data_IF_790937927249
#
_entry.id   IF_790937927249
#
_cell.length_a   1.000
_cell.length_b   1.000
_cell.length_c   1.000
_cell.angle_alpha   90.00
_cell.angle_beta   90.00
_cell.angle_gamma   90.00
#
_symmetry.space_group_name_H-M   'P 1'
#
loop_
_entity.id
_entity.type
_entity.pdbx_description
1 polymer ?
#
# COMPACT_ATOMS: atom_id res chain seq x y z
N UNK A 1 3.24 17.42 -15.61
CA UNK A 1 3.39 17.03 -17.07
C UNK A 1 4.80 16.32 -16.75
N UNK A 2 5.43 15.86 -15.83
CA UNK A 2 6.99 15.47 -15.54
C UNK A 2 6.84 13.96 -14.95
N UNK A 3 5.89 14.05 -13.98
CA UNK A 3 5.60 12.67 -13.61
C UNK A 3 4.96 11.47 -14.13
N UNK A 4 4.13 11.68 -15.32
CA UNK A 4 3.50 11.12 -16.00
C UNK A 4 4.47 10.14 -17.05
N UNK A 5 5.62 10.96 -17.38
CA UNK A 5 6.28 9.94 -18.30
C UNK A 5 7.15 8.87 -17.97
N UNK A 6 7.44 9.35 -15.92
CA UNK A 6 8.09 8.07 -15.23
C UNK A 6 7.21 6.86 -14.58
N UNK A 7 6.26 7.03 -14.89
CA UNK A 7 5.00 5.78 -14.46
C UNK A 7 4.69 4.85 -15.89
N UNK A 8 5.06 5.34 -16.75
CA UNK A 8 4.34 4.87 -18.30
C UNK A 8 5.15 4.12 -18.75
N UNK A 9 7.18 4.14 -17.89
CA UNK A 9 7.96 3.71 -18.68
C UNK A 9 8.02 2.69 -17.46
N UNK A 10 7.68 2.91 -16.36
CA UNK A 10 7.73 1.68 -14.85
C UNK A 10 6.41 0.66 -15.28
N UNK A 11 5.44 1.09 -15.86
CA UNK A 11 4.31 0.02 -16.20
C UNK A 11 4.37 0.35 -17.90
N UNK A 12 4.51 -0.41 -18.84
CA UNK A 12 3.91 -0.14 -20.28
C UNK A 12 3.10 -0.45 -20.41
N UNK A 13 2.28 0.34 -21.19
CA UNK A 13 0.89 0.44 -21.59
C UNK A 13 0.24 -0.78 -21.62
N UNK A 14 1.26 -2.14 -22.12
CA UNK A 14 1.11 -3.18 -22.69
C UNK A 14 1.04 -4.43 -21.60
N UNK A 15 1.39 -3.93 -20.22
CA UNK A 15 1.29 -5.50 -19.01
C UNK A 15 -0.57 -5.92 -19.13
N UNK A 16 -0.61 -7.42 -19.72
CA UNK A 16 -1.94 -7.52 -19.11
C UNK A 16 -2.51 -7.49 -17.93
N UNK A 17 -3.79 -7.05 -17.36
CA UNK A 17 -4.40 -6.71 -16.21
C UNK A 17 -3.89 -8.59 -15.38
N UNK A 18 -3.55 -9.22 -16.04
CA UNK A 18 -3.49 -10.61 -14.82
C UNK A 18 -1.80 -10.24 -14.53
N UNK A 19 -1.14 -10.11 -15.15
CA UNK A 19 0.31 -9.93 -14.91
C UNK A 19 0.12 -8.82 -13.84
N UNK A 20 -0.27 -7.44 -14.19
CA UNK A 20 -0.60 -6.14 -13.43
C UNK A 20 -0.67 -6.90 -11.65
N UNK A 21 -2.15 -7.11 -12.01
CA UNK A 21 -2.95 -8.02 -10.39
C UNK A 21 -1.87 -9.04 -10.08
N UNK A 22 -1.35 -10.00 -10.60
CA UNK A 22 -0.52 -10.94 -9.94
C UNK A 22 0.71 -10.33 -9.26
N UNK A 23 1.44 -9.42 -10.27
CA UNK A 23 2.68 -8.54 -9.69
C UNK A 23 1.98 -7.76 -8.47
N UNK A 24 1.04 -6.84 -8.08
CA UNK A 24 0.89 -6.24 -7.61
C UNK A 24 0.25 -7.16 -6.06
N UNK A 25 -0.27 -8.15 -6.15
CA UNK A 25 -0.68 -9.47 -5.09
C UNK A 25 0.74 -9.54 -4.71
N UNK A 26 1.22 -10.11 -5.25
CA UNK A 26 2.90 -10.84 -4.72
C UNK A 26 3.64 -9.82 -4.32
N UNK A 27 3.97 -8.51 -4.43
CA UNK A 27 4.92 -7.33 -3.97
C UNK A 27 4.23 -7.15 -2.42
N UNK A 28 2.49 -6.72 -2.14
CA UNK A 28 1.89 -6.63 -1.53
C UNK A 28 1.32 -8.12 -0.28
N UNK A 29 1.69 -9.09 -1.10
CA UNK A 29 1.65 -10.39 0.14
C UNK A 29 3.53 -10.56 0.61
N UNK A 30 4.56 -10.50 0.11
CA UNK A 30 5.73 -10.20 0.77
C UNK A 30 5.60 -8.72 1.83
N UNK A 31 5.60 -7.61 1.44
CA UNK A 31 5.05 -6.53 1.91
C UNK A 31 4.49 -7.16 3.78
N UNK A 32 3.07 -7.80 3.36
CA UNK A 32 2.53 -8.51 4.62
C UNK A 32 3.11 -9.45 5.19
N UNK A 33 3.76 -10.13 4.68
CA UNK A 33 4.85 -11.49 5.36
C UNK A 33 5.76 -10.40 6.18
N UNK A 34 6.45 -9.99 5.41
CA UNK A 34 7.84 -9.19 6.38
C UNK A 34 7.54 -8.62 7.76
N UNK A 35 5.65 -7.44 6.82
CA UNK A 35 5.04 -6.60 8.38
C UNK A 35 5.21 -7.30 9.78
N UNK A 36 4.30 -8.87 9.60
CA UNK A 36 3.94 -9.77 10.33
C UNK A 36 5.21 -10.32 10.95
N UNK A 37 6.15 -10.72 10.26
CA UNK A 37 6.97 -11.93 10.64
C UNK A 37 8.45 -11.52 11.44
N UNK A 38 8.87 -10.03 10.98
CA UNK A 38 9.60 -8.77 11.54
C UNK A 38 9.34 -8.07 11.89
N UNK A 39 8.59 -7.35 11.14
CA UNK A 39 8.30 -5.70 12.14
C UNK A 39 7.28 -5.85 13.00
N UNK A 40 6.53 -6.49 12.61
CA UNK A 40 5.01 -6.68 14.25
C UNK A 40 5.76 -7.51 15.50
N UNK A 41 6.76 -8.63 15.56
CA UNK A 41 7.36 -9.32 16.66
C UNK A 41 8.31 -8.10 16.88
N UNK A 42 9.09 -6.98 16.71
CA UNK A 42 10.28 -6.15 16.76
C UNK A 42 9.42 -5.30 17.43
N UNK A 43 8.11 -4.74 17.34
CA UNK A 43 6.86 -3.84 17.65
C UNK A 43 6.60 -4.45 19.16
N UNK A 44 6.56 -5.66 19.22
CA UNK A 44 5.86 -6.19 20.30
C UNK A 44 7.07 -6.54 21.29
N UNK A 45 8.33 -6.84 20.88
CA UNK A 45 9.81 -6.61 21.43
C UNK A 45 9.79 -5.36 22.33
N UNK A 46 9.40 -3.82 21.40
CA UNK A 46 9.79 -2.61 21.78
C UNK A 46 8.68 -2.42 22.61
N UNK A 47 7.74 -2.18 22.51
CA UNK A 47 6.65 -1.92 23.06
C UNK A 47 5.44 -2.03 23.92
N UNK A 48 5.37 -3.35 23.63
CA UNK A 48 4.36 -4.54 24.35
C UNK A 48 3.66 -5.06 22.92
N UNK A 49 2.86 -6.30 23.38
CA UNK A 49 2.01 -6.73 22.18
C UNK A 49 0.80 -5.83 22.15
N UNK A 50 0.42 -5.55 23.25
CA UNK A 50 -0.99 -4.54 23.38
C UNK A 50 -1.04 -3.14 23.13
N UNK A 51 -0.08 -2.55 22.90
CA UNK A 51 0.68 -1.39 22.57
C UNK A 51 0.54 -1.45 20.88
N UNK A 52 1.63 -2.50 20.34
CA UNK A 52 1.64 -2.77 18.97
C UNK A 52 0.71 -2.81 17.79
N UNK A 53 -0.89 -3.66 18.75
CA UNK A 53 -1.78 -4.12 18.13
C UNK A 53 -2.34 -2.59 18.00
N UNK A 54 -2.68 -2.39 18.52
CA UNK A 54 -3.63 -0.80 18.69
C UNK A 54 -3.33 0.20 17.94
N UNK A 55 -1.63 0.34 17.92
CA UNK A 55 -0.50 1.42 16.90
C UNK A 55 -0.75 0.46 14.96
N UNK A 56 -1.23 -0.83 15.44
CA UNK A 56 -1.11 -0.74 13.60
C UNK A 56 -2.43 -0.85 13.47
N UNK A 57 -3.84 -0.96 14.14
CA UNK A 57 -4.96 -1.01 13.85
C UNK A 57 -5.00 0.68 13.44
N UNK A 58 -4.67 1.87 14.32
CA UNK A 58 -4.71 2.82 13.96
C UNK A 58 -4.14 3.37 12.85
N UNK A 59 -3.03 2.83 12.48
CA UNK A 59 -2.08 3.05 11.29
C UNK A 59 -3.06 2.76 10.00
N UNK A 60 -3.63 1.36 10.22
CA UNK A 60 -4.60 0.90 9.08
C UNK A 60 -5.48 1.95 8.75
N UNK A 61 -6.06 2.43 9.93
CA UNK A 61 -7.07 3.56 9.97
C UNK A 61 -7.02 4.71 9.70
N UNK A 62 -5.31 4.74 9.85
CA UNK A 62 -5.06 6.51 9.03
C UNK A 62 -4.80 6.25 7.20
N UNK A 63 -4.14 4.93 7.50
CA UNK A 63 -4.01 4.60 5.80
C UNK A 63 -5.35 5.05 5.12
N UNK A 64 -6.31 4.43 5.19
CA UNK A 64 -7.63 3.79 4.62
C UNK A 64 -8.60 5.13 4.61
N UNK A 65 -8.10 6.53 5.94
CA UNK A 65 -8.69 7.66 5.69
C UNK A 65 -8.01 8.41 4.50
N UNK A 66 -6.77 8.38 4.54
CA UNK A 66 -5.87 9.06 3.45
C UNK A 66 -6.30 8.40 2.24
N UNK A 67 -6.67 7.30 1.64
CA UNK A 67 -7.06 7.03 0.67
C UNK A 67 -8.56 7.61 0.46
N UNK A 68 -9.32 7.15 0.95
CA UNK A 68 -10.92 7.65 1.12
C UNK A 68 -10.23 9.73 0.63
N UNK A 69 -9.54 10.26 1.40
CA UNK A 69 -9.36 11.56 1.44
C UNK A 69 -8.58 12.31 -0.28
N UNK A 70 -7.42 10.62 -0.70
CA UNK A 70 -7.37 11.06 -1.79
C UNK A 70 -8.43 10.81 -3.01
N UNK A 71 -9.23 10.20 -2.80
CA UNK A 71 -10.05 9.86 -4.13
C UNK A 71 -11.22 11.21 -3.80
N UNK A 72 -11.53 11.64 -2.49
CA UNK A 72 -12.46 12.77 -2.59
C UNK A 72 -12.01 14.31 -3.14
N UNK A 73 -10.02 14.08 -2.76
CA UNK A 73 -9.14 14.98 -3.98
C UNK A 73 -9.10 15.06 -5.46
N UNK A 74 -9.00 13.69 -6.03
CA UNK A 74 -8.72 13.17 -7.11
C UNK A 74 -9.86 14.38 -8.46
N UNK A 75 -9.01 14.77 -9.11
CA UNK A 75 -9.54 15.08 -10.34
C UNK A 75 -10.88 13.92 -11.37
N UNK A 76 -11.99 14.24 -11.14
CA UNK A 76 -12.55 13.25 -12.49
C UNK A 76 -12.03 12.88 -13.92
N UNK A 77 -10.88 13.18 -14.22
CA UNK A 77 -10.40 12.93 -15.47
C UNK A 77 -8.93 11.51 -15.31
N UNK A 78 -9.04 11.29 -13.96
CA UNK A 78 -8.38 9.84 -13.52
C UNK A 78 -9.35 8.52 -12.74
N UNK A 79 -10.41 9.20 -12.94
CA UNK A 79 -11.39 7.71 -12.47
C UNK A 79 -11.73 7.18 -13.87
N UNK A 80 -10.84 5.77 -13.48
CA UNK A 80 -11.11 4.76 -15.00
C UNK A 80 -12.52 4.45 -14.95
#
# INVERSE_FOLDING_TARGET
MMVTFRAAYLFPSSLSPEILEGLLGSVGGVMAFLTLHEMLPLAFDYAGQKQAIKAVFLGMAFMSASLYFLEISLPEEMSL
#
